data_IF_502053039671
#
_entry.id   IF_502053039671
#
_cell.length_a   1.000
_cell.length_b   1.000
_cell.length_c   1.000
_cell.angle_alpha   90.00
_cell.angle_beta   90.00
_cell.angle_gamma   90.00
#
_symmetry.space_group_name_H-M   'P 1'
#
loop_
_entity.id
_entity.type
_entity.pdbx_description
1 polymer ?
#
# COMPACT_ATOMS: atom_id res chain seq x y z
N UNK A 1 16.40 19.77 33.91
CA UNK A 1 15.17 19.72 32.64
C UNK A 1 14.11 21.03 32.75
N UNK A 2 12.94 21.60 33.40
CA UNK A 2 12.72 22.35 33.82
C UNK A 2 13.45 23.45 33.07
N UNK A 3 14.16 23.89 33.33
CA UNK A 3 14.85 25.02 32.74
C UNK A 3 15.43 25.09 31.12
N UNK A 4 15.99 23.92 30.59
CA UNK A 4 15.67 23.17 29.31
C UNK A 4 14.37 23.54 28.75
N UNK A 5 13.62 22.97 29.56
CA UNK A 5 12.10 23.15 28.75
C UNK A 5 11.82 24.59 28.27
N UNK A 6 12.11 25.61 29.29
CA UNK A 6 12.13 26.71 29.20
C UNK A 6 12.68 27.54 28.17
N UNK A 7 13.54 27.53 28.11
CA UNK A 7 14.33 27.77 26.96
C UNK A 7 14.22 27.22 25.56
N UNK A 8 13.83 26.04 25.42
CA UNK A 8 12.98 25.81 23.94
C UNK A 8 12.15 26.78 23.86
N UNK A 9 11.17 26.74 25.27
CA UNK A 9 9.39 27.47 25.02
C UNK A 9 10.02 28.54 24.48
N UNK A 10 10.85 29.39 24.79
CA UNK A 10 11.59 31.18 24.90
C UNK A 10 12.10 30.99 22.95
N UNK A 11 12.78 29.98 22.93
CA UNK A 11 13.31 30.31 21.44
C UNK A 11 12.46 29.98 20.59
N UNK A 12 11.59 29.04 20.51
CA UNK A 12 10.29 28.71 19.60
C UNK A 12 9.57 30.48 19.94
N UNK A 13 9.35 31.00 20.72
CA UNK A 13 8.62 32.38 21.15
C UNK A 13 9.72 33.52 20.10
N UNK A 14 10.86 33.42 20.44
CA UNK A 14 11.56 34.81 20.01
C UNK A 14 12.29 34.57 18.83
N UNK A 15 12.50 33.09 18.25
CA UNK A 15 13.64 33.14 16.93
C UNK A 15 12.48 32.41 16.05
N UNK A 16 12.78 33.31 15.10
CA UNK A 16 11.43 32.92 13.48
C UNK A 16 11.79 31.57 12.83
N UNK A 17 13.29 31.46 12.89
CA UNK A 17 14.37 30.58 12.14
C UNK A 17 14.14 29.15 12.74
N UNK A 18 14.63 29.26 14.43
CA UNK A 18 14.57 27.97 14.96
C UNK A 18 12.87 27.63 15.04
N UNK A 19 11.82 28.29 15.32
CA UNK A 19 10.53 27.89 15.12
C UNK A 19 10.12 26.69 14.03
N UNK A 20 10.56 27.55 12.45
CA UNK A 20 10.45 26.95 11.33
C UNK A 20 11.37 25.72 11.18
N UNK A 21 12.46 25.95 11.40
CA UNK A 21 13.41 24.97 11.59
C UNK A 21 12.59 23.12 12.25
N UNK A 22 12.21 23.57 13.68
CA UNK A 22 11.56 22.86 14.72
C UNK A 22 9.89 22.48 14.22
N UNK A 23 9.83 23.18 13.47
CA UNK A 23 7.80 22.88 12.56
C UNK A 23 8.39 21.97 11.16
N UNK A 24 9.52 22.10 10.64
CA UNK A 24 9.83 21.42 9.61
C UNK A 24 10.21 20.01 9.34
N UNK A 25 11.32 19.94 11.22
CA UNK A 25 11.93 18.90 11.55
C UNK A 25 10.66 17.77 12.06
N UNK A 26 9.50 18.78 12.92
CA UNK A 26 8.24 17.39 13.45
C UNK A 26 7.26 17.36 11.92
N UNK A 27 7.14 18.27 11.04
CA UNK A 27 6.32 17.67 9.98
C UNK A 27 6.95 16.81 8.87
N UNK A 28 8.34 16.88 8.76
CA UNK A 28 9.05 15.96 7.83
C UNK A 28 8.96 14.49 8.39
N UNK A 29 9.10 14.49 9.59
CA UNK A 29 9.45 12.94 10.76
C UNK A 29 7.75 12.09 10.42
N UNK A 30 6.50 13.37 10.52
CA UNK A 30 5.47 12.64 10.32
C UNK A 30 4.84 12.41 8.82
N UNK A 31 5.85 13.18 8.05
CA UNK A 31 5.50 12.96 6.71
C UNK A 31 6.29 11.54 6.37
N UNK A 32 7.52 11.68 6.95
CA UNK A 32 8.13 10.01 6.91
C UNK A 32 7.34 8.82 6.94
N UNK A 33 7.15 8.69 8.37
CA UNK A 33 6.11 7.86 8.83
C UNK A 33 4.80 7.48 7.77
N UNK A 34 3.94 8.40 7.56
CA UNK A 34 2.96 8.36 6.37
C UNK A 34 3.44 7.63 5.55
N UNK A 35 4.66 7.91 4.85
CA UNK A 35 5.34 7.56 3.44
C UNK A 35 5.85 5.71 3.59
N UNK A 36 5.92 5.39 4.95
CA UNK A 36 6.74 4.46 5.26
C UNK A 36 5.23 3.04 5.79
N UNK A 37 4.16 4.07 6.13
CA UNK A 37 3.27 3.56 6.30
C UNK A 37 2.13 3.01 4.63
N UNK A 38 2.37 3.91 3.93
CA UNK A 38 1.96 3.62 2.35
C UNK A 38 2.59 2.99 1.54
N UNK A 39 3.93 2.48 1.94
CA UNK A 39 4.81 1.79 1.14
C UNK A 39 4.63 0.43 1.89
N UNK A 40 4.25 0.02 2.88
CA UNK A 40 3.86 -1.20 3.59
C UNK A 40 2.40 -1.83 2.49
N UNK A 41 1.49 -0.94 2.40
CA UNK A 41 -0.18 -0.76 2.21
C UNK A 41 0.31 -1.20 0.93
N UNK A 42 1.20 -0.49 -0.31
CA UNK A 42 1.30 -0.44 -1.88
C UNK A 42 1.91 -2.18 -1.55
N UNK A 43 2.82 -2.12 -0.62
CA UNK A 43 3.42 -4.16 -0.66
C UNK A 43 2.29 -4.95 -0.53
N UNK A 44 1.34 -4.94 0.44
CA UNK A 44 0.40 -5.46 0.55
C UNK A 44 -0.85 -6.12 -0.47
N UNK A 45 -0.92 -4.78 -0.98
CA UNK A 45 -1.82 -4.50 -2.56
C UNK A 45 -1.60 -5.19 -3.51
N UNK A 46 0.12 -5.19 -3.60
CA UNK A 46 0.97 -6.05 -4.51
C UNK A 46 0.80 -7.24 -4.58
N UNK A 47 0.89 -7.80 -3.25
CA UNK A 47 0.60 -9.06 -2.94
C UNK A 47 -0.66 -9.70 -3.23
N UNK A 48 -1.62 -9.18 -2.94
CA UNK A 48 -3.10 -9.82 -3.44
C UNK A 48 -3.41 -9.51 -4.85
N UNK A 49 -2.98 -8.41 -5.63
CA UNK A 49 -3.09 -8.35 -7.00
C UNK A 49 -2.28 -9.71 -7.34
N UNK A 50 -1.24 -10.57 -7.23
CA UNK A 50 -0.37 -11.70 -7.48
C UNK A 50 -1.47 -12.38 -7.17
N UNK A 51 -2.20 -12.91 -6.32
CA UNK A 51 -2.94 -14.13 -5.61
C UNK A 51 -4.37 -13.86 -6.43
N UNK A 52 -5.04 -12.83 -6.95
CA UNK A 52 -5.83 -12.91 -7.70
C UNK A 52 -5.87 -12.54 -8.79
N UNK A 53 -4.50 -12.69 -9.71
CA UNK A 53 -4.14 -13.33 -11.25
C UNK A 53 -3.80 -14.67 -11.36
N UNK A 54 -3.41 -15.19 -9.93
CA UNK A 54 -3.08 -16.74 -9.97
C UNK A 54 -4.38 -17.62 -10.20
N UNK A 55 -5.41 -17.04 -9.39
CA UNK A 55 -7.06 -17.31 -9.09
C UNK A 55 -7.54 -17.22 -10.19
N UNK A 56 -7.13 -15.78 -11.08
CA UNK A 56 -8.10 -15.73 -12.39
C UNK A 56 -6.97 -16.84 -13.90
N UNK A 57 -5.89 -17.31 -13.59
CA UNK A 57 -5.38 -18.17 -14.50
C UNK A 57 -5.85 -19.52 -14.32
N UNK A 58 -6.41 -19.73 -12.89
CA UNK A 58 -7.36 -21.30 -12.45
C UNK A 58 -8.28 -21.01 -13.28
N UNK A 59 -9.27 -20.19 -13.11
CA UNK A 59 -10.42 -19.89 -13.36
C UNK A 59 -10.55 -19.71 -15.29
N UNK A 60 -9.63 -19.40 -15.77
CA UNK A 60 -9.48 -19.40 -17.28
C UNK A 60 -9.15 -20.64 -17.91
N UNK A 61 -8.20 -21.69 -17.05
CA UNK A 61 -7.92 -23.20 -17.36
C UNK A 61 -9.42 -24.12 -17.48
N UNK A 62 -9.86 -24.02 -16.26
CA UNK A 62 -11.62 -24.80 -15.77
C UNK A 62 -12.28 -24.14 -16.81
N UNK A 63 -12.87 -23.05 -17.16
CA UNK A 63 -13.38 -22.36 -18.57
C UNK A 63 -12.66 -23.00 -19.88
N UNK A 64 -11.60 -23.29 -19.76
CA UNK A 64 -11.50 -24.01 -21.56
C UNK A 64 -11.07 -25.71 -21.34
N UNK A 65 -11.45 -25.71 -20.24
CA UNK A 65 -11.55 -27.79 -19.81
C UNK A 65 -13.07 -27.84 -19.69
N UNK A 66 -13.86 -27.04 -19.54
CA UNK A 66 -15.21 -27.09 -19.85
C UNK A 66 -15.69 -26.91 -21.37
N UNK A 67 -15.21 -25.69 -21.83
CA UNK A 67 -15.36 -25.70 -23.09
C UNK A 67 -15.05 -27.12 -24.41
N UNK A 68 -14.00 -27.70 -23.73
CA UNK A 68 -13.31 -28.58 -24.59
C UNK A 68 -14.69 -30.21 -23.85
N UNK A 69 -15.07 -30.24 -23.03
CA UNK A 69 -15.91 -31.00 -22.64
C UNK A 69 -17.28 -31.20 -23.22
N UNK A 70 -17.64 -29.89 -23.57
CA UNK A 70 -18.99 -29.25 -23.80
C UNK A 70 -18.89 -29.72 -25.65
N UNK A 71 -17.79 -29.78 -26.31
CA UNK A 71 -17.54 -29.54 -27.52
C UNK A 71 -17.10 -31.36 -28.15
N UNK A 72 -16.66 -31.83 -26.66
CA UNK A 72 -16.91 -33.13 -27.22
C UNK A 72 -18.33 -33.89 -27.13
N UNK A 73 -19.08 -33.50 -25.91
CA UNK A 73 -20.44 -33.68 -25.76
C UNK A 73 -20.70 -33.66 -26.95
N UNK A 74 -20.99 -32.46 -27.77
CA UNK A 74 -21.94 -32.01 -29.05
C UNK A 74 -21.14 -32.58 -30.20
N UNK A 75 -19.96 -33.44 -30.49
CA UNK A 75 -19.72 -34.26 -31.36
C UNK A 75 -20.41 -35.68 -30.95
N UNK A 76 -20.58 -35.82 -29.39
CA UNK A 76 -21.41 -37.42 -29.60
C UNK A 76 -22.57 -37.08 -30.13
N UNK A 77 -23.05 -36.56 -29.87
CA UNK A 77 -24.65 -36.02 -30.00
C UNK A 77 -25.06 -36.39 -31.61
N UNK A 78 -23.98 -35.80 -32.30
CA UNK A 78 -24.18 -35.53 -33.70
C UNK A 78 -23.75 -37.20 -34.35
N UNK A 79 -23.00 -37.50 -33.75
CA UNK A 79 -22.83 -39.14 -34.26
C UNK A 79 -23.94 -40.07 -34.02
#
# INVERSE_FOLDING_TARGET
MESLKREILELLDKDLEFRYAVAGYLGLSEVLKRLDAIAEEQKNLREEQVKLREEQTKIWREIASIREEQKNLREEQVK
#
